data_IF_036431579383
#
_entry.id   IF_036431579383
#
_cell.length_a   1.000
_cell.length_b   1.000
_cell.length_c   1.000
_cell.angle_alpha   90.00
_cell.angle_beta   90.00
_cell.angle_gamma   90.00
#
_symmetry.space_group_name_H-M   'P 1'
#
loop_
_entity.id
_entity.type
_entity.pdbx_description
1 polymer ?
#
# COMPACT_ATOMS: atom_id res chain seq x y z
N UNK A 1 18.43 4.26 12.16
CA UNK A 1 17.26 3.07 12.09
C UNK A 1 17.50 2.63 10.52
N UNK A 2 17.72 3.70 9.39
CA UNK A 2 18.13 3.48 8.31
C UNK A 2 19.06 2.30 7.51
N UNK A 3 19.92 2.20 8.29
CA UNK A 3 20.61 0.95 8.22
C UNK A 3 20.50 -0.61 8.73
N UNK A 4 19.14 -0.20 9.79
CA UNK A 4 19.19 -1.19 9.73
C UNK A 4 17.82 -1.39 9.35
N UNK A 5 16.97 -0.84 8.66
CA UNK A 5 15.88 -0.80 7.30
C UNK A 5 16.38 -1.83 5.87
N UNK A 6 17.63 -1.19 5.66
CA UNK A 6 18.44 -1.44 4.93
C UNK A 6 18.42 -3.40 4.85
N UNK A 7 19.37 -3.43 5.76
CA UNK A 7 20.04 -4.85 6.09
C UNK A 7 18.93 -5.85 6.28
N UNK A 8 17.36 -5.38 6.91
CA UNK A 8 16.50 -6.36 7.47
C UNK A 8 15.40 -6.54 5.86
N UNK A 9 15.51 -5.66 5.16
CA UNK A 9 14.76 -5.80 4.04
C UNK A 9 14.92 -6.08 2.49
N UNK A 10 16.41 -5.96 2.35
CA UNK A 10 17.57 -6.40 1.45
C UNK A 10 17.16 -7.82 0.33
N UNK A 11 16.88 -8.37 1.53
CA UNK A 11 16.40 -9.81 0.59
C UNK A 11 14.53 -9.97 0.16
N UNK A 12 14.21 -9.01 0.56
CA UNK A 12 12.36 -9.19 0.54
C UNK A 12 12.21 -9.66 -1.05
N UNK A 13 13.12 -8.70 -1.69
CA UNK A 13 12.18 -9.68 -3.46
C UNK A 13 11.34 -8.51 -3.88
N UNK A 14 10.83 -8.90 -4.99
CA UNK A 14 9.39 -8.34 -5.54
C UNK A 14 8.97 -8.50 -5.01
N UNK A 15 8.34 -7.11 -4.20
CA UNK A 15 6.97 -6.60 -2.92
C UNK A 15 5.96 -5.73 -3.51
N UNK A 16 4.73 -5.74 -2.98
CA UNK A 16 3.91 -5.03 -3.65
C UNK A 16 3.30 -4.53 -1.68
N UNK A 17 3.30 -3.06 -1.60
CA UNK A 17 2.77 -3.05 -0.47
C UNK A 17 1.43 -2.07 -0.55
N UNK A 18 0.58 -3.10 0.71
CA UNK A 18 -0.89 -2.01 0.51
C UNK A 18 -1.07 -2.01 1.85
N UNK A 19 -1.75 -0.86 1.86
CA UNK A 19 -2.55 0.09 2.42
C UNK A 19 -3.67 0.38 2.75
N UNK A 20 -4.05 0.84 4.14
CA UNK A 20 -5.66 0.92 4.57
C UNK A 20 -6.11 0.83 6.19
N UNK A 21 -7.04 1.40 5.82
CA UNK A 21 -7.89 1.24 7.52
C UNK A 21 -7.09 0.08 8.43
N UNK A 22 -6.47 0.57 9.68
CA UNK A 22 -6.04 -0.05 10.77
C UNK A 22 -7.73 -0.26 11.87
N UNK A 23 -8.79 0.35 11.40
CA UNK A 23 -10.09 0.23 12.21
C UNK A 23 -11.01 -0.70 11.76
N UNK A 24 -10.68 -1.74 10.52
CA UNK A 24 -11.50 -2.83 10.38
C UNK A 24 -11.55 -3.91 11.34
N UNK A 25 -12.66 -4.83 11.59
CA UNK A 25 -12.36 -5.84 11.74
C UNK A 25 -12.20 -7.22 10.85
N UNK A 26 -12.50 -8.36 11.10
CA UNK A 26 -12.44 -9.49 9.72
C UNK A 26 -13.71 -9.31 9.62
N UNK A 27 -14.61 -8.96 9.81
CA UNK A 27 -16.03 -8.96 9.18
C UNK A 27 -16.52 -7.87 8.16
N UNK A 28 -15.86 -6.78 8.15
CA UNK A 28 -15.75 -5.13 7.12
C UNK A 28 -15.30 -6.08 5.77
N UNK A 29 -16.25 -5.59 4.74
CA UNK A 29 -15.92 -6.06 3.23
C UNK A 29 -14.13 -5.89 2.80
N UNK A 30 -13.86 -4.28 3.71
CA UNK A 30 -12.43 -3.83 3.30
C UNK A 30 -11.36 -5.05 4.02
N UNK A 31 -11.67 -5.49 4.78
CA UNK A 31 -10.94 -6.45 5.24
C UNK A 31 -10.77 -8.09 4.81
N UNK A 32 -12.22 -8.25 4.01
CA UNK A 32 -11.86 -9.69 3.11
C UNK A 32 -11.22 -9.44 1.85
N UNK A 33 -11.20 -7.95 1.25
CA UNK A 33 -11.07 -7.66 0.10
C UNK A 33 -9.45 -7.58 0.30
N UNK A 34 -8.52 -7.04 1.30
CA UNK A 34 -7.39 -6.90 1.64
C UNK A 34 -6.63 -8.39 1.59
N UNK A 35 -7.13 -9.18 2.61
CA UNK A 35 -6.96 -10.63 2.58
C UNK A 35 -6.76 -11.35 1.08
N UNK A 36 -7.72 -10.74 0.16
CA UNK A 36 -7.93 -11.37 -0.90
C UNK A 36 -6.98 -11.04 -1.89
N UNK A 37 -6.25 -9.44 -2.09
CA UNK A 37 -5.56 -9.11 -2.67
C UNK A 37 -4.50 -9.46 -2.15
N UNK A 38 -4.26 -9.85 -0.74
CA UNK A 38 -2.86 -10.63 -0.35
C UNK A 38 -2.40 -11.44 -1.23
N UNK A 39 -3.39 -12.25 -1.10
CA UNK A 39 -3.70 -14.10 -1.35
C UNK A 39 -2.95 -13.81 -2.76
N UNK A 40 -3.61 -13.22 -3.78
CA UNK A 40 -3.65 -13.11 -4.88
C UNK A 40 -1.86 -12.68 -5.56
N UNK A 41 -1.75 -11.29 -4.53
CA UNK A 41 -0.37 -10.84 -4.74
C UNK A 41 0.69 -12.23 -4.55
N UNK A 42 0.14 -13.03 -3.49
CA UNK A 42 1.18 -13.83 -2.67
C UNK A 42 1.16 -15.42 -3.87
N UNK A 43 -0.05 -15.41 -4.62
CA UNK A 43 -0.21 -16.13 -6.06
C UNK A 43 0.88 -15.87 -7.09
N UNK A 44 1.06 -14.81 -7.00
CA UNK A 44 1.70 -14.19 -8.52
C UNK A 44 3.11 -14.21 -7.66
N UNK A 45 4.05 -14.33 -6.59
CA UNK A 45 4.98 -14.85 -6.19
C UNK A 45 5.51 -13.43 -5.72
N UNK A 46 4.60 -12.16 -5.52
CA UNK A 46 5.20 -10.72 -4.67
C UNK A 46 5.10 -11.33 -3.32
N UNK A 47 6.31 -10.69 -2.90
CA UNK A 47 6.22 -10.48 -1.01
C UNK A 47 4.65 -9.48 -0.77
N UNK A 48 4.50 -9.52 0.24
CA UNK A 48 3.45 -8.63 0.79
C UNK A 48 3.79 -7.74 1.75
N UNK A 49 3.37 -6.55 1.98
CA UNK A 49 4.92 -5.44 2.80
C UNK A 49 3.37 -4.75 3.23
N UNK A 50 3.22 -4.29 3.96
CA UNK A 50 1.99 -3.21 5.13
C UNK A 50 2.53 -2.25 5.82
N UNK A 51 2.13 -1.46 6.42
CA UNK A 51 2.48 -0.88 8.11
C UNK A 51 2.51 -2.02 9.02
N UNK A 52 1.81 -3.40 8.99
CA UNK A 52 2.38 -4.27 9.91
C UNK A 52 0.91 -4.70 11.24
N UNK A 53 0.22 -3.36 11.15
CA UNK A 53 -1.20 -2.75 11.81
C UNK A 53 -2.26 -4.00 11.76
N UNK A 54 -3.05 -3.43 13.03
CA UNK A 54 -4.19 -4.60 12.72
C UNK A 54 -5.32 -4.35 11.03
N UNK A 55 -6.65 -4.50 11.08
CA UNK A 55 -7.69 -4.12 9.81
C UNK A 55 -6.80 -4.86 8.36
N UNK A 56 -7.05 -3.68 7.79
CA UNK A 56 -6.34 -4.15 6.63
C UNK A 56 -4.64 -4.64 6.23
N UNK A 57 -3.89 -3.72 7.15
CA UNK A 57 -2.88 -4.27 6.80
C UNK A 57 -2.54 -5.99 7.60
N UNK A 58 -3.37 -6.19 8.61
CA UNK A 58 -3.10 -7.66 8.99
C UNK A 58 -3.90 -8.78 7.79
N UNK A 59 -5.18 -8.09 7.47
CA UNK A 59 -5.85 -8.92 6.00
C UNK A 59 -5.10 -9.28 5.22
N UNK A 60 -4.18 -8.42 4.29
CA UNK A 60 -3.39 -8.36 3.21
C UNK A 60 -2.24 -9.43 3.87
N UNK A 61 -1.64 -9.34 4.94
CA UNK A 61 -0.08 -10.11 5.44
C UNK A 61 -1.07 -11.55 5.72
N UNK A 62 -2.40 -11.80 6.39
CA UNK A 62 -3.09 -13.12 6.34
C UNK A 62 -2.75 -13.96 5.26
N UNK A 63 -3.51 -12.69 4.22
CA UNK A 63 -3.53 -13.17 2.57
C UNK A 63 -2.20 -14.06 1.99
N UNK A 64 -1.45 -13.13 2.11
CA UNK A 64 -0.12 -13.55 1.69
C UNK A 64 0.35 -14.89 2.05
N UNK A 65 0.15 -14.70 3.58
CA UNK A 65 0.25 -16.48 3.84
C UNK A 65 -0.45 -17.42 3.71
N UNK A 66 -1.56 -17.06 3.73
CA UNK A 66 -2.81 -17.79 2.92
C UNK A 66 -2.21 -18.53 1.55
N UNK A 67 -1.48 -17.77 0.63
CA UNK A 67 -0.54 -18.36 -0.43
C UNK A 67 0.47 -18.91 0.04
N UNK A 68 1.42 -18.88 1.00
CA UNK A 68 2.74 -19.09 0.92
C UNK A 68 3.35 -18.43 1.01
N UNK A 69 3.53 -17.17 0.48
CA UNK A 69 3.88 -15.57 -0.05
C UNK A 69 4.66 -15.25 1.32
N UNK A 70 5.61 -14.31 1.43
CA UNK A 70 6.57 -13.43 2.58
C UNK A 70 5.50 -12.41 2.84
N UNK A 71 5.24 -12.18 4.13
CA UNK A 71 4.38 -11.14 4.68
C UNK A 71 5.59 -10.67 5.43
N UNK A 72 4.97 -9.58 4.94
CA UNK A 72 6.61 -8.35 5.56
C UNK A 72 5.62 -7.39 6.45
N UNK A 73 6.08 -6.64 7.76
CA UNK A 73 5.40 -4.98 8.32
C UNK A 73 6.44 -4.91 8.67
N UNK A 74 6.08 -3.24 8.15
CA UNK A 74 7.23 -1.57 8.43
C UNK A 74 6.24 -1.09 9.45
N UNK A 75 6.67 -1.82 11.13
CA UNK A 75 5.76 -1.43 11.85
C UNK A 75 6.32 0.09 12.76
N UNK A 76 5.83 1.07 13.19
CA UNK A 76 5.70 2.28 13.97
C UNK A 76 5.74 2.35 15.32
N UNK A 77 6.57 3.23 16.28
CA UNK A 77 6.32 2.98 17.59
C UNK A 77 5.31 4.32 17.74
N UNK A 78 3.40 3.72 17.92
CA UNK A 78 3.15 4.81 18.60
C UNK A 78 2.74 4.98 19.96
N UNK A 79 2.80 6.34 20.50
CA UNK A 79 2.17 6.88 21.76
C UNK A 79 1.06 5.86 22.28
N UNK A 80 0.06 5.46 21.27
CA UNK A 80 -0.94 4.29 21.83
C UNK A 80 -0.31 2.78 21.26
N UNK A 81 -0.22 1.86 21.71
CA UNK A 81 0.33 0.86 21.53
C UNK A 81 -0.21 0.16 20.47
N UNK A 82 -0.31 0.12 19.07
CA UNK A 82 -0.79 -0.95 17.97
C UNK A 82 0.18 -2.57 17.98
N UNK A 83 -0.01 -3.25 18.37
CA UNK A 83 0.49 -4.97 18.02
C UNK A 83 1.23 -4.97 16.82
N UNK A 84 1.76 -5.27 16.59
CA UNK A 84 1.71 -6.16 15.19
C UNK A 84 1.22 -6.98 15.18
N UNK A 85 0.56 -7.13 14.09
CA UNK A 85 -0.05 -8.35 13.59
C UNK A 85 0.62 -9.78 13.26
N UNK A 86 -0.20 -10.84 14.13
CA UNK A 86 0.67 -11.86 14.16
C UNK A 86 0.27 -12.78 12.75
N UNK A 87 0.43 -12.42 11.42
CA UNK A 87 0.45 -13.14 9.83
C UNK A 87 2.11 -12.23 9.25
N UNK A 88 3.09 -11.52 10.10
CA UNK A 88 4.07 -11.21 9.79
C UNK A 88 4.83 -12.14 10.06
N UNK A 89 5.85 -12.85 8.70
CA UNK A 89 6.90 -13.34 8.40
C UNK A 89 8.43 -12.24 9.30
N UNK A 90 8.42 -11.28 8.74
CA UNK A 90 9.42 -10.33 8.68
C UNK A 90 8.81 -8.58 9.28
N UNK A 91 8.92 -8.79 10.61
CA UNK A 91 8.56 -7.57 11.23
C UNK A 91 9.92 -6.64 11.22
N UNK A 92 9.86 -5.23 10.64
CA UNK A 92 10.94 -4.38 11.03
C UNK A 92 10.13 -2.48 11.74
N UNK A 93 10.86 -2.71 12.82
CA UNK A 93 10.39 -1.96 13.82
C UNK A 93 11.28 -0.27 13.49
N UNK A 94 10.12 0.67 13.59
CA UNK A 94 10.98 1.67 13.29
C UNK A 94 9.93 3.22 14.53
N UNK A 95 10.69 3.93 14.71
CA UNK A 95 10.67 5.07 15.55
C UNK A 95 9.77 6.14 14.98
N UNK A 96 10.47 6.38 13.44
CA UNK A 96 10.44 7.40 13.29
C UNK A 96 9.69 7.22 11.38
N UNK A 97 8.90 8.44 11.61
CA UNK A 97 7.88 8.24 10.41
C UNK A 97 8.24 8.02 8.81
N UNK A 98 9.31 9.19 8.90
CA UNK A 98 10.19 9.48 7.53
C UNK A 98 11.25 8.63 7.53
N UNK A 99 11.70 7.57 8.17
CA UNK A 99 12.57 6.23 8.20
C UNK A 99 11.66 5.17 7.23
N UNK A 100 10.83 5.08 8.09
CA UNK A 100 9.44 3.91 8.07
C UNK A 100 8.87 3.91 5.79
N UNK A 101 8.79 5.52 5.85
CA UNK A 101 8.06 5.92 4.36
C UNK A 101 9.15 5.27 3.36
N UNK A 102 10.41 6.00 3.66
CA UNK A 102 11.41 5.84 2.77
C UNK A 102 11.09 4.16 2.37
N UNK A 103 11.28 3.50 3.70
CA UNK A 103 11.64 1.74 3.44
C UNK A 103 9.77 1.39 2.71
N UNK A 104 9.24 1.61 2.93
CA UNK A 104 7.80 1.01 2.34
C UNK A 104 8.12 1.67 0.64
N UNK A 105 8.46 3.18 0.44
CA UNK A 105 8.30 3.22 -0.74
C UNK A 105 9.48 2.27 -1.67
N UNK A 106 11.32 2.39 -0.99
CA UNK A 106 12.08 1.94 -1.61
C UNK A 106 12.01 0.39 -1.94
N UNK A 107 11.50 -0.33 -1.01
CA UNK A 107 11.16 -2.15 -0.97
C UNK A 107 10.09 -2.71 -1.81
N UNK A 108 9.28 -1.86 -2.27
CA UNK A 108 7.94 -1.81 -3.32
C UNK A 108 8.22 -1.31 -4.58
N UNK A 109 7.67 -2.31 -5.73
CA UNK A 109 7.50 -2.52 -6.75
C UNK A 109 6.27 -1.86 -7.20
N UNK A 110 4.99 -1.92 -6.50
CA UNK A 110 3.93 -1.47 -6.90
C UNK A 110 3.17 -1.09 -5.25
N UNK A 111 2.23 -0.33 -5.19
CA UNK A 111 1.03 -0.04 -4.28
C UNK A 111 -0.64 -0.18 -4.53
N UNK A 112 -0.94 -0.87 -3.29
CA UNK A 112 -2.24 -0.80 -3.25
C UNK A 112 -2.91 -0.47 -2.33
N UNK A 113 -4.00 0.38 -2.21
CA UNK A 113 -4.82 1.45 -1.38
C UNK A 113 -6.53 0.74 -1.04
N UNK A 114 -6.62 0.53 0.14
CA UNK A 114 -7.81 0.42 0.65
C UNK A 114 -8.20 0.93 1.09
N UNK A 115 -9.45 1.78 1.19
CA UNK A 115 -10.11 2.93 2.19
C UNK A 115 -9.61 2.81 3.56
N UNK A 116 -9.23 3.98 3.72
CA UNK A 116 -8.35 4.31 5.12
C UNK A 116 -8.53 6.02 5.79
N UNK A 117 -7.69 6.34 6.82
CA UNK A 117 -7.42 7.25 7.45
C UNK A 117 -6.72 8.57 6.73
N UNK A 118 -6.21 9.24 7.51
CA UNK A 118 -5.35 10.15 7.57
C UNK A 118 -4.17 9.55 7.32
N UNK A 119 -3.71 8.75 8.19
CA UNK A 119 -2.57 7.66 8.06
C UNK A 119 -2.05 6.70 6.10
N UNK A 120 -3.75 6.53 5.84
CA UNK A 120 -3.44 5.77 4.86
C UNK A 120 -3.42 7.44 3.30
N UNK A 121 -4.33 8.27 3.85
CA UNK A 121 -3.72 9.55 2.72
C UNK A 121 -2.86 10.05 2.30
N UNK A 122 -2.13 10.06 3.69
CA UNK A 122 -0.82 10.33 3.63
C UNK A 122 0.28 9.96 2.88
N UNK A 123 0.05 8.45 2.60
CA UNK A 123 0.87 7.81 1.92
C UNK A 123 0.34 8.04 0.48
N UNK A 124 -0.98 8.15 0.19
CA UNK A 124 -1.24 8.04 -1.26
C UNK A 124 -0.97 9.58 -1.74
N UNK A 125 -1.04 10.92 -0.53
CA UNK A 125 -0.21 11.82 -1.50
C UNK A 125 1.26 12.02 -1.72
N UNK A 126 1.79 11.43 -0.94
CA UNK A 126 3.22 11.23 -1.03
C UNK A 126 3.69 10.33 -2.19
N UNK A 127 3.03 9.29 -2.81
CA UNK A 127 2.76 8.62 -3.48
C UNK A 127 2.75 9.17 -4.75
N UNK A 128 1.29 9.99 -4.83
CA UNK A 128 1.48 10.96 -5.75
C UNK A 128 2.39 11.76 -6.02
N UNK A 129 2.46 13.00 -5.49
CA UNK A 129 3.88 13.84 -5.13
C UNK A 129 5.04 13.00 -5.61
N UNK A 130 5.13 11.99 -5.69
CA UNK A 130 6.82 11.04 -5.93
C UNK A 130 6.35 10.57 -7.40
N UNK A 131 5.54 10.37 -8.18
CA UNK A 131 5.12 10.04 -9.25
C UNK A 131 5.12 11.27 -10.37
N UNK A 132 4.17 12.07 -9.78
CA UNK A 132 4.16 13.50 -10.13
C UNK A 132 5.32 14.37 -11.05
N UNK A 133 6.68 14.08 -9.65
CA UNK A 133 7.83 14.72 -9.63
C UNK A 133 8.86 14.11 -10.01
N UNK A 134 8.33 12.91 -11.39
CA UNK A 134 8.92 11.53 -11.86
C UNK A 134 10.15 11.23 -10.80
N UNK A 135 10.32 10.79 -9.28
CA UNK A 135 11.12 10.39 -8.46
C UNK A 135 10.78 8.84 -8.29
N UNK A 136 9.72 8.68 -8.61
CA UNK A 136 9.64 7.21 -9.31
C UNK A 136 8.74 7.05 -10.29
N UNK A 137 9.35 7.15 -11.30
CA UNK A 137 8.59 6.75 -12.66
C UNK A 137 7.66 5.34 -12.80
N UNK A 138 6.98 5.09 -13.69
CA UNK A 138 6.13 4.35 -14.17
C UNK A 138 5.44 3.16 -12.99
N UNK A 139 5.66 3.93 -11.69
CA UNK A 139 5.35 2.77 -10.48
C UNK A 139 3.73 2.49 -10.49
N UNK A 140 3.46 1.63 -10.51
CA UNK A 140 1.96 1.05 -10.50
C UNK A 140 1.27 1.18 -9.46
N UNK A 141 -0.07 1.74 -9.33
CA UNK A 141 -0.47 1.96 -8.42
C UNK A 141 -2.30 1.93 -8.54
N UNK A 142 -3.05 1.26 -7.35
CA UNK A 142 -4.70 0.69 -7.59
C UNK A 142 -4.88 0.97 -6.48
N UNK A 143 -6.47 1.87 -6.62
CA UNK A 143 -6.81 2.00 -5.60
C UNK A 143 -8.52 0.90 -5.76
N UNK A 144 -8.76 0.43 -4.13
CA UNK A 144 -9.56 -0.21 -4.12
C UNK A 144 -10.66 -0.16 -3.65
N UNK A 145 -12.19 0.08 -3.90
CA UNK A 145 -13.62 0.59 -3.46
C UNK A 145 -13.32 1.81 -4.20
N UNK A 146 -14.45 1.95 -5.49
CA UNK A 146 -14.38 2.65 -6.47
C UNK A 146 -15.01 4.00 -5.45
N UNK A 147 -16.01 3.68 -4.92
CA UNK A 147 -17.51 4.50 -4.36
C UNK A 147 -16.24 5.62 -3.24
N UNK A 148 -14.96 4.92 -2.27
CA UNK A 148 -14.42 5.36 -1.98
C UNK A 148 -13.58 6.46 -2.58
N UNK A 149 -12.66 5.67 -3.54
CA UNK A 149 -11.86 6.74 -3.90
C UNK A 149 -12.24 7.98 -5.38
N UNK A 150 -13.80 7.21 -5.65
CA UNK A 150 -14.22 8.80 -6.76
C UNK A 150 -14.29 9.86 -5.89
N UNK A 151 -14.77 10.17 -4.49
CA UNK A 151 -15.25 10.75 -3.69
C UNK A 151 -13.90 12.10 -3.54
N UNK A 152 -12.31 11.10 -3.25
CA UNK A 152 -11.41 12.13 -2.94
C UNK A 152 -10.66 12.55 -4.50
N UNK A 153 -11.01 11.68 -5.34
CA UNK A 153 -10.50 12.25 -7.04
C UNK A 153 -11.96 13.15 -7.21
N UNK A 154 -12.72 13.58 -6.90
CA UNK A 154 -13.61 14.71 -6.81
C UNK A 154 -12.77 15.84 -6.55
N UNK A 155 -12.82 15.45 -5.08
CA UNK A 155 -12.05 16.79 -4.45
C UNK A 155 -10.78 17.19 -4.74
N UNK A 156 -10.33 16.72 -5.33
CA UNK A 156 -8.67 16.88 -5.90
C UNK A 156 -8.82 17.17 -7.47
N UNK A 157 -9.72 16.99 -8.22
CA UNK A 157 -10.11 17.96 -9.25
C UNK A 157 -10.73 19.45 -9.27
N UNK A 158 -11.94 19.15 -8.46
CA UNK A 158 -12.77 20.74 -7.66
C UNK A 158 -12.12 21.52 -6.80
N UNK A 159 -10.91 20.82 -6.40
CA UNK A 159 -9.97 21.91 -5.40
C UNK A 159 -8.76 22.19 -6.20
N UNK A 160 -7.67 21.29 -5.92
CA UNK A 160 -6.70 21.34 -6.44
C UNK A 160 -6.08 21.73 -8.25
N UNK A 161 -6.70 20.90 -9.02
CA UNK A 161 -7.04 21.08 -10.69
C UNK A 161 -7.91 22.21 -11.07
N UNK A 162 -8.68 23.00 -9.99
CA UNK A 162 -9.32 24.15 -10.54
C UNK A 162 -9.04 25.74 -9.75
N UNK A 163 -7.59 25.36 -8.68
CA UNK A 163 -7.06 26.34 -8.27
C UNK A 163 -5.67 26.45 -8.78
N UNK A 164 -5.28 25.67 -10.07
CA UNK A 164 -3.70 25.37 -10.52
C UNK A 164 -2.82 24.84 -9.58
N UNK A 165 -2.92 24.18 -9.03
CA UNK A 165 -2.03 23.92 -7.60
C UNK A 165 -1.48 22.29 -8.54
N UNK A 166 -2.09 21.71 -9.49
CA UNK A 166 -1.70 20.68 -9.71
C UNK A 166 -2.06 20.41 -11.27
N UNK A 167 -1.31 20.25 -12.24
CA UNK A 167 -2.18 19.47 -13.97
C UNK A 167 -3.14 18.20 -13.77
N UNK A 168 -4.37 18.77 -14.86
CA UNK A 168 -4.85 17.55 -14.69
C UNK A 168 -4.51 16.16 -15.34
N UNK A 169 -3.22 16.09 -15.59
CA UNK A 169 -2.71 14.86 -16.37
C UNK A 169 -2.39 13.82 -14.86
N UNK A 170 -2.50 14.83 -13.61
CA UNK A 170 -1.80 14.28 -12.40
C UNK A 170 -3.06 13.49 -11.84
N UNK A 171 -4.12 13.74 -11.69
CA UNK A 171 -5.42 12.57 -11.15
C UNK A 171 -5.60 11.90 -12.25
N UNK A 172 -4.25 11.29 -12.78
CA UNK A 172 -4.82 9.76 -13.53
C UNK A 172 -3.52 8.81 -12.98
N UNK A 173 -2.65 9.48 -11.57
CA UNK A 173 -1.53 8.50 -11.57
C UNK A 173 -2.08 7.04 -10.90
N UNK A 174 -3.48 6.85 -10.34
CA UNK A 174 -4.09 5.74 -9.99
C UNK A 174 -4.92 5.02 -10.36
N UNK A 175 -5.14 3.83 -10.87
CA UNK A 175 -6.36 2.74 -11.26
C UNK A 175 -7.03 2.37 -10.37
N UNK A 176 -8.55 2.52 -10.68
CA UNK A 176 -9.22 2.23 -9.10
C UNK A 176 -10.25 1.28 -9.67
N UNK A 177 -10.31 0.36 -9.18
CA UNK A 177 -11.33 -0.68 -9.58
C UNK A 177 -12.32 -1.38 -7.99
N UNK A 178 -13.24 -2.27 -8.20
CA UNK A 178 -13.34 -2.96 -6.74
C UNK A 178 -13.27 -4.18 -7.26
N UNK A 179 -12.59 -5.27 -8.16
CA UNK A 179 -12.10 -6.08 -8.33
C UNK A 179 -10.80 -6.38 -7.89
N UNK A 180 -10.03 -7.16 -6.44
CA UNK A 180 -8.85 -7.60 -6.51
C UNK A 180 -7.97 -8.50 -7.33
N UNK A 181 -9.28 -9.54 -8.22
CA UNK A 181 -8.25 -10.15 -9.31
C UNK A 181 -7.68 -8.93 -10.62
N UNK A 182 -8.62 -8.31 -10.88
CA UNK A 182 -8.15 -7.27 -11.63
C UNK A 182 -7.27 -6.04 -11.25
N UNK A 183 -6.86 -5.56 -9.87
CA UNK A 183 -6.07 -4.88 -9.55
C UNK A 183 -4.60 -5.99 -9.17
N UNK A 184 -4.23 -7.34 -9.46
CA UNK A 184 -3.58 -7.83 -9.12
C UNK A 184 -3.30 -8.21 -10.49
N UNK A 185 -3.78 -8.26 -11.40
CA UNK A 185 -3.34 -8.53 -13.36
C UNK A 185 -2.86 -6.98 -13.47
N UNK A 186 -3.88 -6.07 -13.50
CA UNK A 186 -3.26 -4.67 -13.84
C UNK A 186 -1.37 -4.42 -13.18
N UNK A 187 -1.51 -4.63 -12.12
CA UNK A 187 -0.18 -4.66 -11.46
C UNK A 187 0.88 -5.93 -12.52
N UNK A 188 0.71 -7.18 -12.17
CA UNK A 188 1.49 -8.24 -12.67
C UNK A 188 1.94 -7.78 -14.15
N UNK A 189 0.83 -6.99 -15.03
CA UNK A 189 1.17 -6.56 -16.99
C UNK A 189 1.86 -5.34 -16.28
N UNK A 190 1.78 -4.92 -15.52
CA UNK A 190 2.56 -3.33 -15.66
C UNK A 190 3.81 -3.73 -15.12
N UNK A 191 4.21 -4.57 -14.37
CA UNK A 191 5.64 -5.20 -13.64
C UNK A 191 6.26 -6.27 -14.66
N UNK A 192 5.53 -6.99 -15.85
CA UNK A 192 6.33 -7.80 -16.05
C UNK A 192 7.04 -7.09 -17.33
N UNK A 193 6.67 -6.08 -17.44
CA UNK A 193 7.34 -5.31 -18.99
C UNK A 193 8.96 -4.61 -18.50
N UNK A 194 9.09 -4.79 -17.03
CA UNK A 194 9.87 -4.07 -16.97
C UNK A 194 11.66 -4.93 -16.76
#
# INVERSE_FOLDING_TARGET
>A
EFLRGFWRLRNVGLCVTVFGSARVDEHHRWYRTAREVGRLLGAEGFAVMTGGGPGVMEAANRGARDAGALSVGCTIELPREQRPNEFLDLAVHFRYFFVRKVMLVKYSEAFVFLPGGFGTLDEVFETATLIQTATIAGFPVVGLDRAYWEQIERTVNDTMVTAGTIDPIDTRLFQITDDPSEAVAFLTDRLSGR
#
